data_IF_032980135374
#
_entry.id   IF_032980135374
#
_cell.length_a   1.000
_cell.length_b   1.000
_cell.length_c   1.000
_cell.angle_alpha   90.00
_cell.angle_beta   90.00
_cell.angle_gamma   90.00
#
_symmetry.space_group_name_H-M   'P 1'
#
loop_
_entity.id
_entity.type
_entity.pdbx_description
1 polymer ?
#
# COMPACT_ATOMS: atom_id res chain seq x y z
N UNK A 1 -11.69 27.14 32.68
CA UNK A 1 -12.36 25.86 31.56
C UNK A 1 -11.46 26.11 30.33
N UNK A 2 -10.84 24.94 29.94
CA UNK A 2 -10.42 24.72 28.59
C UNK A 2 -10.66 23.02 28.58
N UNK A 3 -11.09 22.93 27.42
CA UNK A 3 -11.49 21.64 26.96
C UNK A 3 -10.29 21.64 25.88
N UNK A 4 -9.61 20.75 26.55
CA UNK A 4 -8.42 20.11 25.67
C UNK A 4 -9.09 18.54 24.85
N UNK A 5 -9.70 19.05 23.66
CA UNK A 5 -10.27 17.78 22.81
C UNK A 5 -9.30 16.97 22.36
N UNK A 6 -9.66 15.68 22.42
CA UNK A 6 -8.44 14.64 22.34
C UNK A 6 -8.42 14.58 20.72
N UNK A 7 -7.70 15.06 20.44
CA UNK A 7 -7.53 15.23 18.69
C UNK A 7 -6.68 14.11 18.29
N UNK A 8 -7.27 12.76 17.91
CA UNK A 8 -7.03 11.66 17.77
C UNK A 8 -6.68 11.09 16.49
N UNK A 9 -5.86 11.85 16.12
CA UNK A 9 -5.05 11.16 14.98
C UNK A 9 -3.54 10.17 15.08
N UNK A 10 -4.08 8.77 15.76
CA UNK A 10 -2.83 8.37 15.98
C UNK A 10 -2.04 7.25 14.85
N UNK A 11 -1.36 8.11 13.86
CA UNK A 11 -0.49 7.48 13.12
C UNK A 11 0.26 6.65 13.60
N UNK A 12 0.88 6.60 15.02
CA UNK A 12 1.97 5.46 15.45
C UNK A 12 1.07 3.71 15.44
N UNK A 13 -0.65 3.72 16.36
CA UNK A 13 -1.36 2.91 15.86
C UNK A 13 -1.16 1.95 14.02
N UNK A 14 -0.67 2.97 13.23
CA UNK A 14 -0.91 2.72 11.71
C UNK A 14 0.23 2.06 11.31
N UNK A 15 1.11 2.73 12.01
CA UNK A 15 2.57 2.40 11.89
C UNK A 15 3.28 0.77 12.23
N UNK A 16 2.76 0.93 13.67
CA UNK A 16 2.87 -0.50 14.09
C UNK A 16 2.26 -1.66 13.61
N UNK A 17 0.77 -1.12 13.28
CA UNK A 17 -0.28 -2.24 12.14
C UNK A 17 1.17 -2.64 10.83
N UNK A 18 1.54 -1.41 10.34
CA UNK A 18 2.22 -1.74 9.03
C UNK A 18 3.14 -2.64 9.33
N UNK A 19 4.33 -2.04 10.84
CA UNK A 19 5.70 -2.78 10.99
C UNK A 19 5.33 -4.62 11.64
N UNK A 20 4.52 -4.61 12.00
CA UNK A 20 3.84 -5.83 12.51
C UNK A 20 3.46 -7.12 11.68
N UNK A 21 3.15 -6.28 10.20
CA UNK A 21 3.06 -7.09 8.66
C UNK A 21 3.62 -6.84 7.49
N UNK A 22 5.37 -7.09 7.95
CA UNK A 22 6.07 -5.94 6.98
C UNK A 22 6.01 -5.10 5.85
N UNK A 23 5.28 -4.15 6.56
CA UNK A 23 5.15 -2.58 5.69
C UNK A 23 3.84 -3.05 4.59
N UNK A 24 3.16 -3.53 4.89
CA UNK A 24 1.36 -4.07 4.13
C UNK A 24 0.41 -3.81 5.15
N UNK A 25 -0.85 -4.02 5.35
CA UNK A 25 -1.65 -4.46 5.74
C UNK A 25 -3.15 -3.72 5.39
N UNK A 26 -4.08 -4.92 5.35
CA UNK A 26 -5.35 -4.84 5.17
C UNK A 26 -6.22 -4.29 5.73
N UNK A 27 -7.32 -3.24 6.13
CA UNK A 27 -7.91 -2.59 7.85
C UNK A 27 -9.17 -2.65 7.04
N UNK A 28 -10.03 -2.28 7.38
CA UNK A 28 -11.58 -1.79 7.21
C UNK A 28 -11.61 -0.52 7.67
N UNK A 29 -11.81 0.48 6.79
CA UNK A 29 -12.29 1.76 6.56
C UNK A 29 -12.82 2.49 7.94
N UNK A 30 -13.54 1.87 8.62
CA UNK A 30 -14.08 2.27 10.16
C UNK A 30 -12.97 2.36 10.96
N UNK A 31 -12.11 1.28 10.78
CA UNK A 31 -10.75 1.19 11.87
C UNK A 31 -9.80 2.43 11.11
N UNK A 32 -9.83 2.99 10.30
CA UNK A 32 -8.65 4.06 10.19
C UNK A 32 -9.61 5.28 10.21
N UNK A 33 -10.97 5.32 10.30
CA UNK A 33 -11.41 6.69 10.73
C UNK A 33 -11.24 6.52 12.28
N UNK A 34 -11.74 5.59 12.57
CA UNK A 34 -11.21 5.45 14.47
C UNK A 34 -9.67 6.01 14.86
N UNK A 35 -8.74 5.97 13.55
CA UNK A 35 -7.27 6.06 14.21
C UNK A 35 -7.39 7.77 13.51
N UNK A 36 -7.97 8.15 12.74
CA UNK A 36 -7.96 9.45 12.34
C UNK A 36 -8.73 10.74 13.00
N UNK A 37 -10.16 10.79 13.84
CA UNK A 37 -11.07 11.00 14.16
C UNK A 37 -12.10 10.16 14.21
N UNK A 38 -12.06 9.49 15.93
CA UNK A 38 -12.99 8.56 16.47
C UNK A 38 -14.33 9.29 16.60
N UNK A 39 -14.51 10.60 16.71
CA UNK A 39 -16.01 11.68 16.86
C UNK A 39 -16.54 10.96 15.83
N UNK A 40 -15.96 11.00 14.61
CA UNK A 40 -17.17 11.05 13.11
C UNK A 40 -17.65 9.86 12.95
N UNK A 41 -19.30 9.98 13.24
CA UNK A 41 -20.03 8.94 13.21
C UNK A 41 -20.37 8.75 11.57
N UNK A 42 -19.70 9.11 10.48
CA UNK A 42 -19.81 8.78 9.24
C UNK A 42 -18.71 8.82 8.09
N UNK A 43 -17.95 8.52 7.20
CA UNK A 43 -17.31 8.67 6.12
C UNK A 43 -18.25 9.41 5.13
N UNK A 44 -17.59 10.55 4.38
CA UNK A 44 -18.42 11.38 3.52
C UNK A 44 -17.20 11.22 2.51
N UNK A 45 -17.23 11.44 1.09
CA UNK A 45 -16.00 11.73 0.13
C UNK A 45 -15.09 13.23 0.71
N UNK A 46 -15.50 14.05 1.24
CA UNK A 46 -14.66 14.83 2.07
C UNK A 46 -13.37 14.11 2.95
N UNK A 47 -14.37 13.77 3.82
CA UNK A 47 -13.33 13.03 5.38
C UNK A 47 -12.59 11.92 4.62
N UNK A 48 -13.14 10.68 3.82
CA UNK A 48 -11.99 9.69 3.36
C UNK A 48 -11.16 10.75 2.13
N UNK A 49 -11.25 11.65 2.02
CA UNK A 49 -9.89 12.65 1.25
C UNK A 49 -9.13 13.13 2.38
N UNK A 50 -9.40 13.54 3.51
CA UNK A 50 -8.62 14.11 4.88
C UNK A 50 -7.83 12.95 5.37
N UNK A 51 -8.63 11.60 5.26
CA UNK A 51 -8.01 10.36 5.83
C UNK A 51 -6.69 10.02 4.72
N UNK A 52 -6.89 10.58 3.25
CA UNK A 52 -6.23 10.00 2.42
C UNK A 52 -4.87 10.90 2.33
N UNK A 53 -4.84 12.19 2.36
CA UNK A 53 -3.96 13.11 2.92
C UNK A 53 -3.60 13.34 4.09
N UNK A 54 -3.79 12.58 4.80
CA UNK A 54 -3.30 12.35 6.27
C UNK A 54 -1.97 11.02 6.17
N UNK A 55 -2.81 10.14 5.86
CA UNK A 55 -1.63 9.16 5.12
C UNK A 55 -0.51 9.44 4.32
N UNK A 56 -1.26 10.07 3.37
CA UNK A 56 0.03 9.95 2.36
C UNK A 56 1.60 11.62 3.44
N UNK A 57 0.53 12.47 3.52
CA UNK A 57 1.38 13.06 4.91
C UNK A 57 2.73 12.75 5.30
N UNK A 58 2.79 11.45 5.67
CA UNK A 58 3.11 10.15 6.56
C UNK A 58 3.83 8.91 5.82
N UNK A 59 3.84 9.18 4.71
CA UNK A 59 4.39 8.39 3.63
C UNK A 59 3.80 7.08 3.36
N UNK A 60 2.26 7.16 3.73
CA UNK A 60 1.66 5.14 3.70
C UNK A 60 0.77 6.07 2.35
N UNK A 61 1.19 4.89 1.50
CA UNK A 61 0.21 4.78 0.33
C UNK A 61 -0.74 3.78 0.62
N UNK A 62 -2.06 3.64 0.00
CA UNK A 62 -2.94 2.98 0.49
C UNK A 62 -3.83 2.76 -1.37
N UNK A 63 -4.52 1.62 -1.14
CA UNK A 63 -5.62 1.06 -1.90
C UNK A 63 -6.99 0.63 -2.14
N UNK A 64 -8.30 0.88 -2.19
CA UNK A 64 -8.11 1.55 -3.42
C UNK A 64 -8.26 3.27 -3.58
N UNK A 65 -7.77 4.14 -4.84
CA UNK A 65 -7.69 5.39 -4.54
C UNK A 65 -8.48 5.67 -5.93
N UNK A 66 -9.75 6.71 -5.45
CA UNK A 66 -9.62 6.96 -3.95
C UNK A 66 -10.25 6.04 -2.81
N UNK A 67 -10.00 6.54 -1.82
CA UNK A 67 -10.60 5.61 -0.50
C UNK A 67 -11.91 5.64 -0.59
N UNK A 68 -12.26 4.08 -0.67
CA UNK A 68 -13.85 3.97 -0.30
C UNK A 68 -14.71 4.65 0.85
N UNK A 69 -15.80 4.62 0.86
CA UNK A 69 -16.67 5.62 1.99
C UNK A 69 -17.45 4.70 2.93
N UNK A 70 -17.25 3.04 2.86
CA UNK A 70 -18.34 2.62 3.49
C UNK A 70 -17.38 2.02 4.78
N UNK A 71 -17.55 1.95 5.72
CA UNK A 71 -17.04 1.81 6.86
C UNK A 71 -16.30 0.37 6.66
N UNK A 72 -17.40 -0.79 5.96
CA UNK A 72 -16.93 -2.09 5.95
C UNK A 72 -16.35 -2.35 4.68
N UNK A 73 -15.86 -1.52 4.14
CA UNK A 73 -14.89 -1.42 2.79
C UNK A 73 -13.18 -1.56 3.21
N UNK A 74 -12.92 -2.74 2.86
CA UNK A 74 -11.18 -2.93 3.06
C UNK A 74 -10.41 -1.67 2.46
N UNK A 75 -9.33 -1.51 2.82
CA UNK A 75 -8.21 -0.39 2.43
C UNK A 75 -6.54 -1.72 2.55
N UNK A 76 -5.66 -1.38 1.67
CA UNK A 76 -4.71 -2.23 1.26
C UNK A 76 -4.00 -0.41 1.67
N UNK A 77 -3.47 -0.53 3.23
CA UNK A 77 -1.94 0.40 3.37
C UNK A 77 -0.82 -0.29 3.18
N UNK A 78 -0.01 0.31 2.81
CA UNK A 78 1.47 0.00 3.05
C UNK A 78 2.90 1.52 2.77
N UNK A 79 3.96 1.48 3.55
CA UNK A 79 4.62 1.70 3.62
C UNK A 79 5.35 2.12 2.38
N UNK A 80 5.33 3.38 1.30
CA UNK A 80 5.98 3.48 0.42
C UNK A 80 7.40 3.33 0.21
N UNK A 81 8.40 3.64 0.96
CA UNK A 81 9.83 2.84 1.81
C UNK A 81 9.91 1.83 2.02
N UNK A 82 9.00 1.17 2.18
CA UNK A 82 9.26 -0.48 2.42
C UNK A 82 9.43 -1.62 1.28
N UNK A 83 10.40 -2.52 1.58
CA UNK A 83 10.87 -3.29 0.39
C UNK A 83 9.23 -3.43 -0.41
N UNK A 84 7.98 -4.24 0.31
CA UNK A 84 6.78 -4.13 -0.50
C UNK A 84 6.49 -2.84 -1.01
N UNK A 85 6.72 -1.82 -0.16
CA UNK A 85 5.69 -0.38 -1.08
C UNK A 85 6.94 -0.44 -2.45
N UNK A 86 8.19 -0.75 -2.17
CA UNK A 86 8.92 -0.38 -3.78
C UNK A 86 8.28 -1.43 -5.13
N UNK A 87 8.02 -2.91 -4.07
CA UNK A 87 7.70 -4.09 -5.06
C UNK A 87 6.13 -3.46 -5.87
N UNK A 88 5.42 -3.06 -5.44
CA UNK A 88 3.65 -1.94 -5.43
C UNK A 88 4.62 -1.11 -6.48
N UNK A 89 5.04 -0.28 -5.79
CA UNK A 89 5.47 0.81 -7.00
C UNK A 89 6.12 0.69 -8.37
N UNK A 90 6.79 -0.63 -8.37
CA UNK A 90 7.60 -1.47 -9.76
C UNK A 90 6.14 -2.06 -10.03
N UNK A 91 5.66 -2.48 -9.94
CA UNK A 91 4.37 -3.15 -10.39
C UNK A 91 3.22 -2.23 -10.86
N UNK A 92 3.10 -1.17 -10.43
CA UNK A 92 2.28 0.31 -11.12
C UNK A 92 2.88 1.03 -11.79
N UNK A 93 4.48 0.92 -12.08
CA UNK A 93 4.95 2.06 -12.67
C UNK A 93 4.71 3.01 -12.19
N UNK A 94 4.77 3.61 -10.43
CA UNK A 94 5.00 4.41 -9.70
C UNK A 94 6.12 5.38 -9.62
N UNK A 95 5.94 6.06 -8.84
CA UNK A 95 7.46 6.93 -8.59
C UNK A 95 8.72 7.03 -9.45
N UNK A 96 9.68 6.15 -8.97
CA UNK A 96 11.03 6.16 -9.79
C UNK A 96 10.68 5.49 -11.01
N UNK A 97 9.82 4.22 -11.01
CA UNK A 97 9.60 3.48 -12.37
C UNK A 97 8.58 4.21 -13.49
N UNK A 98 7.87 4.92 -13.23
CA UNK A 98 6.71 5.76 -14.19
C UNK A 98 8.14 6.13 -15.45
N UNK A 99 9.18 6.32 -15.01
CA UNK A 99 9.74 6.89 -16.31
C UNK A 99 10.63 5.58 -17.06
N UNK A 100 10.99 4.28 -16.29
CA UNK A 100 11.91 3.38 -16.34
C UNK A 100 11.11 2.19 -16.32
N UNK A 101 10.01 1.54 -17.14
CA UNK A 101 9.36 0.33 -17.35
C UNK A 101 10.43 -0.92 -17.36
N UNK A 102 11.54 -0.72 -17.94
CA UNK A 102 12.69 -1.96 -18.22
C UNK A 102 13.06 -1.94 -16.75
N UNK A 103 13.59 -0.88 -15.86
CA UNK A 103 13.80 -1.08 -14.60
C UNK A 103 13.44 -1.66 -13.90
N UNK A 104 11.93 -1.63 -14.09
CA UNK A 104 10.79 -2.08 -12.95
C UNK A 104 10.89 -3.54 -13.34
N UNK A 105 10.67 -4.00 -14.55
CA UNK A 105 10.63 -5.58 -15.00
C UNK A 105 11.99 -6.15 -14.60
N UNK A 106 12.99 -5.36 -14.62
CA UNK A 106 14.47 -6.44 -14.58
C UNK A 106 14.42 -6.03 -12.50
N UNK A 107 13.52 -5.58 -11.37
CA UNK A 107 13.31 -5.50 -10.50
C UNK A 107 12.71 -6.63 -10.21
N UNK A 108 11.76 -6.35 -10.88
CA UNK A 108 10.63 -7.62 -10.72
C UNK A 108 10.99 -9.19 -10.72
N UNK A 109 11.74 -9.39 -12.01
CA UNK A 109 12.79 -10.24 -12.10
C UNK A 109 13.94 -10.84 -11.64
N UNK A 110 14.13 -9.74 -11.07
CA UNK A 110 15.42 -10.11 -10.27
C UNK A 110 14.14 -11.06 -8.66
N UNK A 111 13.25 -10.26 -8.02
CA UNK A 111 12.39 -10.72 -7.27
C UNK A 111 11.81 -11.81 -7.32
N UNK A 112 10.97 -12.32 -8.81
CA UNK A 112 10.68 -13.80 -9.42
C UNK A 112 11.66 -15.14 -8.66
N UNK A 113 12.86 -14.50 -9.06
CA UNK A 113 14.03 -15.17 -9.05
C UNK A 113 14.68 -16.13 -7.82
N UNK A 114 14.25 -14.82 -6.61
CA UNK A 114 14.10 -15.07 -5.55
C UNK A 114 13.34 -16.22 -4.52
N UNK A 115 11.93 -15.74 -5.27
CA UNK A 115 10.39 -15.98 -4.41
C UNK A 115 10.72 -17.87 -5.42
N UNK A 116 10.96 -17.74 -6.42
CA UNK A 116 10.73 -19.68 -7.62
C UNK A 116 12.24 -19.56 -8.14
N UNK A 117 13.11 -20.30 -7.00
CA UNK A 117 14.76 -20.57 -7.98
C UNK A 117 14.62 -22.10 -8.71
N UNK A 118 13.23 -22.70 -8.63
CA UNK A 118 13.03 -23.70 -9.37
C UNK A 118 12.51 -23.20 -11.00
N UNK A 119 11.83 -21.68 -11.00
CA UNK A 119 11.25 -21.85 -12.46
C UNK A 119 12.56 -21.99 -13.74
N UNK A 120 13.06 -22.90 -13.97
CA UNK A 120 13.66 -23.32 -14.91
C UNK A 120 13.15 -22.62 -16.48
N UNK A 121 14.27 -21.79 -17.10
CA UNK A 121 13.94 -21.59 -18.35
C UNK A 121 13.57 -23.10 -19.26
N UNK A 122 12.63 -22.85 -20.06
CA UNK A 122 11.79 -24.13 -20.20
C UNK A 122 12.21 -24.13 -21.80
N UNK A 123 13.42 -24.95 -22.51
CA UNK A 123 14.09 -25.68 -23.33
C UNK A 123 13.16 -26.16 -24.32
N UNK A 124 12.34 -26.05 -24.52
CA UNK A 124 11.66 -26.60 -25.34
C UNK A 124 11.40 -25.66 -27.23
N UNK A 125 12.07 -25.33 -27.27
CA UNK A 125 12.89 -25.04 -28.70
C UNK A 125 14.39 -26.02 -28.89
N UNK A 126 14.53 -27.12 -29.10
CA UNK A 126 14.67 -27.61 -30.36
C UNK A 126 14.29 -29.11 -30.98
N UNK A 127 13.95 -29.38 -31.41
CA UNK A 127 13.69 -30.34 -32.98
C UNK A 127 12.81 -30.16 -33.36
N UNK A 128 12.74 -29.42 -34.86
CA UNK A 128 12.02 -28.90 -35.83
C UNK A 128 13.52 -29.69 -36.45
N UNK A 129 13.26 -30.51 -37.55
CA UNK A 129 14.42 -30.44 -39.47
C UNK A 129 15.62 -31.80 -38.47
N UNK A 130 15.59 -32.76 -39.01
CA UNK A 130 16.31 -33.26 -39.98
C UNK A 130 15.42 -35.21 -40.47
#
# INVERSE_FOLDING_TARGET
MNRGGIMSRDIQAVLEKLAGNDGLAAVEMKWLREQYEAEWQKLSLGRSAQIADWLDANGIAHQPAPLPRRETDYVMLYERQSPIGIYIAAARLEGPFARSPVGAAMMLGHLARTVSPNAAPDESQDETEA
#
